data_IF_614037224447
#
_entry.id   IF_614037224447
#
_cell.length_a   1.000
_cell.length_b   1.000
_cell.length_c   1.000
_cell.angle_alpha   90.00
_cell.angle_beta   90.00
_cell.angle_gamma   90.00
#
_symmetry.space_group_name_H-M   'P 1'
#
loop_
_entity.id
_entity.type
_entity.pdbx_description
1 polymer ?
#
# COMPACT_ATOMS: atom_id res chain seq x y z
N UNK A 1 -7.71 -0.05 -23.82
CA UNK A 1 -9.50 0.06 -23.20
C UNK A 1 -9.04 0.70 -22.12
N UNK A 2 -9.48 2.24 -22.36
CA UNK A 2 -9.60 3.18 -21.33
C UNK A 2 -11.09 3.09 -20.54
N UNK A 3 -11.29 2.09 -19.97
CA UNK A 3 -12.65 1.94 -18.99
C UNK A 3 -12.51 2.19 -17.77
N UNK A 4 -11.35 2.00 -17.36
CA UNK A 4 -10.99 2.12 -15.95
C UNK A 4 -9.98 4.01 -15.88
N UNK A 5 -10.51 4.68 -14.97
CA UNK A 5 -9.54 5.94 -14.51
C UNK A 5 -8.11 5.29 -13.70
N UNK A 6 -7.30 5.82 -13.95
CA UNK A 6 -5.32 5.68 -13.56
C UNK A 6 -4.67 6.66 -13.52
N UNK A 7 -3.81 7.08 -12.90
CA UNK A 7 -3.12 8.52 -12.96
C UNK A 7 -2.66 8.76 -14.53
N UNK A 8 -2.38 7.52 -15.30
CA UNK A 8 -1.82 7.84 -16.77
C UNK A 8 -2.68 8.70 -17.19
N UNK A 9 -4.05 7.63 -17.76
CA UNK A 9 -5.02 8.55 -18.59
C UNK A 9 -5.66 10.25 -17.83
N UNK A 10 -5.48 10.15 -16.48
CA UNK A 10 -6.57 11.24 -16.20
C UNK A 10 -5.43 12.59 -16.09
N UNK A 11 -4.31 12.10 -15.54
CA UNK A 11 -3.13 13.17 -14.86
C UNK A 11 -2.11 13.47 -16.62
N UNK A 12 -1.43 12.00 -16.52
CA UNK A 12 -0.18 12.63 -17.02
C UNK A 12 -0.63 12.60 -19.09
N UNK A 13 -1.00 11.81 -19.29
CA UNK A 13 -1.65 12.48 -20.74
C UNK A 13 -2.29 13.32 -21.34
N UNK A 14 -3.44 14.07 -20.59
CA UNK A 14 -3.85 15.44 -20.67
C UNK A 14 -2.53 16.62 -19.93
N UNK A 15 -1.84 16.31 -19.39
CA UNK A 15 -0.70 17.22 -18.79
C UNK A 15 0.12 17.32 -19.71
N UNK A 16 0.92 16.48 -20.36
CA UNK A 16 1.27 16.43 -21.98
C UNK A 16 0.90 17.18 -22.97
N UNK A 17 -0.18 17.28 -23.31
CA UNK A 17 -0.69 18.51 -24.14
C UNK A 17 -0.36 19.74 -24.03
N UNK A 18 -0.15 20.41 -23.17
CA UNK A 18 0.33 21.56 -22.43
C UNK A 18 2.27 21.64 -22.85
N UNK A 19 2.82 22.65 -23.73
CA UNK A 19 4.00 23.05 -24.49
C UNK A 19 4.75 22.68 -23.29
N UNK A 20 4.64 23.46 -22.02
CA UNK A 20 5.25 23.48 -20.72
C UNK A 20 5.70 21.91 -20.26
N UNK A 21 5.03 21.15 -20.07
CA UNK A 21 5.37 19.75 -20.02
C UNK A 21 6.32 18.96 -20.42
N UNK A 22 7.11 17.57 -19.65
CA UNK A 22 7.91 17.36 -20.46
C UNK A 22 8.08 15.85 -19.56
N UNK A 23 8.16 14.73 -20.33
CA UNK A 23 7.80 13.40 -19.90
C UNK A 23 9.47 13.03 -19.96
N UNK A 24 9.95 12.60 -19.41
CA UNK A 24 11.30 12.01 -19.57
C UNK A 24 11.56 10.31 -19.81
N UNK A 25 11.79 9.39 -20.17
CA UNK A 25 11.41 8.18 -19.92
C UNK A 25 12.59 7.40 -20.25
N UNK A 26 12.72 6.18 -19.07
CA UNK A 26 13.93 5.02 -19.59
C UNK A 26 15.01 6.25 -18.64
N UNK A 27 14.62 7.09 -17.57
CA UNK A 27 15.84 7.93 -17.07
C UNK A 27 15.43 7.07 -15.47
N UNK A 28 16.54 6.64 -15.18
CA UNK A 28 16.58 6.07 -13.36
C UNK A 28 17.45 7.79 -12.90
N UNK A 29 16.55 8.03 -11.66
CA UNK A 29 17.01 8.82 -10.76
C UNK A 29 17.88 8.30 -9.54
N UNK A 30 19.44 8.43 -9.44
CA UNK A 30 20.66 7.88 -9.09
C UNK A 30 20.64 8.52 -7.69
N UNK A 31 20.78 9.87 -7.42
CA UNK A 31 20.32 10.64 -6.37
C UNK A 31 20.41 12.00 -6.63
N UNK A 32 20.03 12.58 -5.01
CA UNK A 32 19.52 14.38 -5.18
C UNK A 32 21.41 14.98 -4.53
N UNK A 33 21.43 16.21 -4.94
CA UNK A 33 22.85 17.22 -4.30
C UNK A 33 21.97 18.51 -4.30
N UNK A 34 22.68 18.80 -2.85
CA UNK A 34 22.37 19.61 -1.82
C UNK A 34 23.07 21.07 -2.81
N UNK A 35 22.74 22.54 -2.36
CA UNK A 35 23.36 23.05 -2.66
C UNK A 35 24.53 23.88 -1.46
N UNK A 36 25.36 24.60 -1.38
CA UNK A 36 26.42 24.61 -0.61
C UNK A 36 26.07 25.31 0.93
N UNK A 37 24.78 25.82 0.99
CA UNK A 37 24.37 25.67 2.52
C UNK A 37 23.38 24.51 2.78
N UNK A 38 23.19 23.42 1.97
CA UNK A 38 22.69 22.29 2.33
C UNK A 38 21.04 22.32 2.58
N UNK A 39 20.82 23.43 2.41
CA UNK A 39 19.46 23.69 2.34
C UNK A 39 18.29 23.55 1.34
N UNK A 40 18.78 23.21 -0.21
CA UNK A 40 17.90 22.81 -1.29
C UNK A 40 18.78 21.96 -1.99
N UNK A 41 18.30 21.64 -3.13
CA UNK A 41 17.80 20.41 -3.72
C UNK A 41 18.71 21.09 -4.91
N UNK A 42 20.13 21.10 -5.66
CA UNK A 42 20.47 21.74 -6.67
C UNK A 42 20.40 21.11 -7.83
N UNK A 43 20.68 19.53 -7.57
CA UNK A 43 20.95 18.71 -8.95
C UNK A 43 19.86 17.34 -8.60
N UNK A 44 19.43 16.76 -9.64
CA UNK A 44 19.00 15.84 -9.73
C UNK A 44 19.52 15.05 -10.47
N UNK A 45 20.13 13.93 -9.86
CA UNK A 45 21.76 13.12 -11.17
C UNK A 45 20.80 11.96 -11.66
N UNK A 46 21.06 11.77 -12.78
CA UNK A 46 20.05 10.63 -13.57
C UNK A 46 20.72 10.13 -14.46
N UNK A 47 20.09 8.59 -14.70
CA UNK A 47 21.07 7.72 -15.39
C UNK A 47 20.14 7.22 -16.99
N UNK A 48 20.57 7.80 -17.93
CA UNK A 48 19.46 7.15 -19.17
C UNK A 48 20.41 6.61 -19.95
N UNK A 49 20.11 5.57 -20.72
CA UNK A 49 20.80 4.93 -21.74
C UNK A 49 22.06 4.76 -21.12
N UNK A 50 22.65 4.66 -20.44
CA UNK A 50 23.71 5.04 -19.58
C UNK A 50 24.63 5.83 -19.68
N UNK A 51 23.93 6.85 -20.42
CA UNK A 51 24.82 7.99 -19.89
C UNK A 51 24.32 8.57 -18.56
N UNK A 52 25.14 9.81 -17.57
CA UNK A 52 24.68 10.77 -16.67
C UNK A 52 24.17 11.58 -17.13
N UNK A 53 23.65 12.19 -16.61
CA UNK A 53 22.15 14.07 -17.15
C UNK A 53 22.03 14.29 -15.33
N UNK A 54 21.92 15.55 -15.84
CA UNK A 54 21.71 16.28 -14.35
C UNK A 54 20.27 17.57 -14.90
N UNK A 55 19.57 17.37 -13.91
CA UNK A 55 18.55 18.38 -14.03
C UNK A 55 18.53 19.37 -12.52
N UNK A 56 18.06 19.92 -12.75
CA UNK A 56 17.71 21.01 -11.92
C UNK A 56 16.23 21.71 -11.85
N UNK A 57 15.87 22.05 -10.51
CA UNK A 57 14.23 22.85 -10.64
C UNK A 57 14.20 23.70 -8.87
N UNK A 58 13.17 24.67 -9.12
CA UNK A 58 12.82 25.82 -7.70
C UNK A 58 12.35 24.61 -7.22
N UNK A 59 11.79 23.67 -7.51
CA UNK A 59 10.37 22.53 -7.01
C UNK A 59 10.94 21.31 -7.51
N UNK A 60 11.82 20.46 -6.36
CA UNK A 60 11.80 18.77 -6.45
C UNK A 60 10.85 17.84 -5.60
N UNK A 61 9.56 16.97 -6.35
CA UNK A 61 8.93 16.28 -6.25
C UNK A 61 9.69 14.68 -6.11
N UNK A 62 9.38 14.11 -4.99
CA UNK A 62 9.73 12.98 -4.84
C UNK A 62 8.69 12.09 -4.87
N UNK A 63 8.03 11.03 -5.85
CA UNK A 63 6.90 10.57 -5.78
C UNK A 63 7.38 8.99 -6.44
N UNK A 64 8.35 8.23 -6.12
CA UNK A 64 8.83 6.93 -6.38
C UNK A 64 7.70 5.74 -5.48
N UNK A 65 7.34 5.88 -4.77
CA UNK A 65 6.55 5.13 -3.95
C UNK A 65 7.15 4.90 -2.63
N UNK A 66 6.88 3.97 -1.56
CA UNK A 66 7.19 4.10 -0.39
C UNK A 66 8.83 3.68 0.11
N UNK A 67 8.56 2.48 -0.61
CA UNK A 67 10.49 2.14 -0.92
C UNK A 67 11.19 2.87 -1.49
N UNK A 68 10.65 2.88 -3.12
CA UNK A 68 12.36 3.89 -3.30
C UNK A 68 12.17 5.45 -3.39
N UNK A 69 10.90 6.14 -2.87
CA UNK A 69 11.32 7.75 -2.35
C UNK A 69 12.89 7.58 -0.90
N UNK A 70 12.15 6.67 0.09
CA UNK A 70 13.00 6.48 0.89
C UNK A 70 14.32 6.44 0.86
N UNK A 71 14.20 5.15 -0.24
CA UNK A 71 15.41 4.61 -0.66
C UNK A 71 16.70 5.81 -1.31
N UNK A 72 15.83 6.69 -2.13
CA UNK A 72 16.68 7.85 -3.11
C UNK A 72 16.97 8.83 -1.92
N UNK A 73 16.34 9.14 -1.51
CA UNK A 73 16.82 10.07 0.30
C UNK A 73 17.92 9.52 0.81
N UNK A 74 18.11 8.11 0.90
CA UNK A 74 19.12 7.40 1.69
C UNK A 74 19.91 7.75 0.79
N UNK A 75 20.22 7.42 -0.08
CA UNK A 75 21.23 6.76 -1.36
C UNK A 75 21.94 8.65 -1.74
N UNK A 76 21.42 9.26 -1.16
CA UNK A 76 21.45 11.04 -1.24
C UNK A 76 22.33 11.49 -0.15
N UNK A 77 22.86 10.42 0.67
CA UNK A 77 23.54 11.33 1.40
C UNK A 77 24.85 12.03 1.46
N UNK A 78 25.36 12.81 1.98
CA UNK A 78 26.45 13.80 1.98
C UNK A 78 26.90 14.41 3.49
N UNK A 79 28.34 15.04 3.20
CA UNK A 79 28.56 15.26 4.45
C UNK A 79 27.70 16.30 5.33
N UNK A 80 26.70 17.29 4.74
CA UNK A 80 25.77 17.97 5.52
C UNK A 80 24.80 16.68 5.99
N UNK A 81 24.26 15.80 5.10
CA UNK A 81 23.35 15.19 5.20
C UNK A 81 23.61 13.49 5.73
N UNK A 82 24.83 13.30 6.26
CA UNK A 82 25.37 11.68 6.75
C UNK A 82 24.53 10.55 6.65
N UNK A 83 23.32 11.01 6.92
CA UNK A 83 22.43 10.00 7.29
C UNK A 83 21.30 9.75 5.70
N UNK A 84 21.43 10.62 5.23
CA UNK A 84 20.40 10.66 4.02
C UNK A 84 19.82 11.89 4.21
N UNK A 85 19.20 12.50 2.76
CA UNK A 85 18.28 13.83 3.04
C UNK A 85 17.11 13.53 3.70
N UNK A 86 16.57 14.71 3.90
CA UNK A 86 15.33 15.03 4.98
C UNK A 86 15.38 13.80 6.45
N UNK A 87 16.88 13.46 6.44
CA UNK A 87 16.66 12.62 7.84
C UNK A 87 17.77 12.72 8.89
N UNK A 88 17.85 13.77 9.01
CA UNK A 88 18.37 14.73 10.58
C UNK A 88 17.70 13.76 11.64
N UNK A 89 16.48 13.49 11.36
CA UNK A 89 15.82 12.92 12.47
C UNK A 89 15.68 11.17 13.05
N UNK A 90 16.40 10.63 11.92
CA UNK A 90 15.92 9.13 11.75
C UNK A 90 14.96 8.91 11.39
N UNK A 91 14.22 9.23 10.52
CA UNK A 91 13.29 8.60 10.43
C UNK A 91 12.71 8.33 8.93
N UNK A 92 13.67 8.18 7.71
CA UNK A 92 13.44 8.38 6.93
C UNK A 92 13.70 6.80 6.81
N UNK A 93 12.55 5.63 6.24
CA UNK A 93 13.03 4.79 5.56
C UNK A 93 12.82 3.94 7.24
N UNK A 94 12.16 4.28 8.18
CA UNK A 94 11.41 3.90 9.63
C UNK A 94 9.92 3.92 9.39
N UNK A 95 9.21 3.17 10.14
CA UNK A 95 8.13 3.12 9.92
C UNK A 95 6.93 2.37 8.62
N UNK A 96 8.15 1.61 8.07
CA UNK A 96 7.06 0.51 7.12
C UNK A 96 6.23 0.00 7.13
N UNK A 97 4.95 0.14 6.53
CA UNK A 97 3.60 -0.35 6.67
C UNK A 97 3.02 -1.33 5.54
N UNK A 98 2.60 -2.03 5.92
CA UNK A 98 2.10 -3.01 3.99
C UNK A 98 0.54 -3.50 4.94
N UNK A 99 0.31 -3.71 5.36
CA UNK A 99 -1.16 -3.77 5.84
C UNK A 99 -0.90 -5.64 6.50
N UNK A 100 -1.77 -6.08 7.48
CA UNK A 100 -2.01 -7.62 7.45
C UNK A 100 -3.19 -7.47 6.71
N UNK A 101 -2.45 -8.51 5.74
CA UNK A 101 -4.06 -9.47 4.84
C UNK A 101 -4.31 -10.70 4.79
N UNK A 102 -5.20 -10.82 4.75
CA UNK A 102 -5.73 -12.27 4.22
C UNK A 102 -7.32 -12.85 3.39
N UNK A 103 -6.98 -13.89 3.09
CA UNK A 103 -8.12 -13.81 2.15
C UNK A 103 -8.73 -15.25 3.09
N UNK A 104 -10.33 -15.63 3.19
CA UNK A 104 -11.12 -16.50 3.69
C UNK A 104 -12.32 -16.87 2.76
N UNK A 105 -12.50 -18.23 2.25
CA UNK A 105 -12.99 -18.62 1.61
C UNK A 105 -13.99 -19.46 2.20
N UNK A 106 -15.43 -18.95 2.05
CA UNK A 106 -16.64 -19.55 3.06
C UNK A 106 -17.17 -20.58 1.82
N UNK A 107 -17.28 -21.81 2.47
CA UNK A 107 -17.36 -23.22 1.12
C UNK A 107 -18.78 -23.27 2.07
N UNK A 108 -19.73 -22.99 0.98
CA UNK A 108 -21.61 -23.64 0.94
C UNK A 108 -21.71 -25.13 1.10
N UNK A 109 -22.28 -25.84 1.13
CA UNK A 109 -23.35 -26.75 0.70
C UNK A 109 -24.09 -26.60 -0.71
N UNK A 110 -24.00 -25.76 -1.08
CA UNK A 110 -25.31 -25.09 -2.24
C UNK A 110 -23.65 -24.57 -3.20
N UNK A 111 -23.94 -25.04 -4.59
CA UNK A 111 -23.53 -23.86 -5.22
C UNK A 111 -23.66 -22.27 -5.22
N UNK A 112 -22.47 -22.03 -5.47
CA UNK A 112 -22.99 -20.24 -5.27
C UNK A 112 -22.99 -19.92 -7.12
N UNK A 113 -23.59 -19.65 -7.55
CA UNK A 113 -23.36 -19.34 -9.03
C UNK A 113 -23.34 -18.11 -9.60
N UNK A 114 -23.19 -16.84 -8.24
CA UNK A 114 -22.83 -15.75 -8.55
C UNK A 114 -21.25 -15.09 -8.83
N UNK A 115 -21.17 -14.39 -9.75
CA UNK A 115 -19.58 -13.83 -10.35
C UNK A 115 -19.48 -12.55 -10.05
N UNK A 116 -20.00 -11.99 -9.00
CA UNK A 116 -19.56 -10.53 -8.39
C UNK A 116 -18.04 -10.31 -8.26
N UNK A 117 -17.75 -9.68 -8.50
CA UNK A 117 -16.80 -8.54 -8.38
C UNK A 117 -17.08 -8.20 -6.59
N UNK A 118 -15.71 -7.21 -6.22
CA UNK A 118 -15.87 -6.45 -4.38
C UNK A 118 -17.27 -5.34 -4.17
N UNK A 119 -18.68 -6.18 -4.68
CA UNK A 119 -19.65 -5.44 -3.95
C UNK A 119 -20.41 -5.04 -2.82
N UNK A 120 -19.75 -5.97 -1.95
CA UNK A 120 -20.01 -5.43 -0.22
C UNK A 120 -18.28 -5.44 0.54
N UNK A 121 -18.60 -5.00 1.47
CA UNK A 121 -17.69 -4.72 2.78
C UNK A 121 -18.43 -4.16 4.14
N UNK A 122 -17.93 -4.86 5.00
CA UNK A 122 -18.13 -4.68 6.35
C UNK A 122 -16.91 -4.38 7.30
N UNK A 123 -17.54 -2.80 7.59
CA UNK A 123 -16.87 -2.14 8.67
C UNK A 123 -17.23 -2.05 10.06
N UNK A 124 -18.32 -2.89 10.34
CA UNK A 124 -18.78 -3.02 11.76
C UNK A 124 -17.65 -3.12 12.81
N UNK A 125 -16.47 -3.80 12.60
CA UNK A 125 -15.37 -3.97 13.13
C UNK A 125 -14.10 -2.96 13.22
N UNK A 126 -14.37 -1.88 12.02
CA UNK A 126 -13.08 -1.16 11.80
C UNK A 126 -12.54 -0.27 13.00
N UNK A 127 -12.99 0.19 13.58
CA UNK A 127 -12.96 0.89 14.93
C UNK A 127 -12.92 0.12 16.12
N UNK A 128 -13.25 -1.19 16.70
CA UNK A 128 -13.57 -2.37 17.11
C UNK A 128 -14.76 -3.01 17.63
N UNK A 129 -14.74 -3.25 18.54
CA UNK A 129 -16.45 -4.14 19.48
C UNK A 129 -16.68 -3.67 20.54
N UNK A 130 -17.78 -3.85 21.09
CA UNK A 130 -18.23 -4.13 22.48
C UNK A 130 -16.98 -4.75 23.06
N UNK A 131 -16.61 -5.79 22.50
CA UNK A 131 -15.58 -6.74 23.56
C UNK A 131 -14.01 -6.62 23.63
N UNK A 132 -13.66 -5.75 22.19
CA UNK A 132 -12.31 -4.87 21.89
C UNK A 132 -12.71 -3.59 21.44
N UNK A 133 -11.83 -2.64 22.49
CA UNK A 133 -11.75 -1.52 22.09
C UNK A 133 -11.08 -0.99 21.02
N UNK A 134 -10.29 -1.41 20.60
CA UNK A 134 -9.14 -1.06 19.21
C UNK A 134 -9.70 -1.85 18.04
N UNK A 135 -9.06 -0.92 16.97
CA UNK A 135 -9.22 -1.14 15.41
C UNK A 135 -9.50 -2.39 15.06
N UNK A 136 -10.39 -3.49 14.64
CA UNK A 136 -9.62 -4.36 14.05
C UNK A 136 -9.17 -4.74 12.32
N UNK A 137 -10.19 -3.86 11.56
CA UNK A 137 -9.94 -3.41 10.42
C UNK A 137 -11.22 -3.74 9.05
N UNK A 138 -11.00 -4.11 8.05
CA UNK A 138 -11.77 -3.67 6.86
C UNK A 138 -12.02 -5.62 6.36
N UNK A 139 -13.45 -5.41 6.04
CA UNK A 139 -13.81 -7.17 5.61
C UNK A 139 -14.35 -6.69 4.26
N UNK A 140 -13.97 -7.03 3.04
CA UNK A 140 -14.77 -7.16 1.97
C UNK A 140 -14.80 -7.99 1.07
N UNK A 141 -15.71 -8.43 -0.29
CA UNK A 141 -15.19 -9.56 -1.17
C UNK A 141 -14.24 -8.88 -1.82
N UNK A 142 -13.28 -10.13 -2.24
CA UNK A 142 -12.32 -10.39 -3.26
C UNK A 142 -12.90 -10.45 -4.61
N UNK A 143 -14.18 -10.83 -4.95
CA UNK A 143 -14.83 -11.22 -5.86
C UNK A 143 -14.72 -12.44 -6.03
N UNK A 144 -15.16 -13.21 -7.28
CA UNK A 144 -15.24 -14.90 -7.38
C UNK A 144 -13.82 -15.45 -8.00
N UNK A 145 -13.36 -16.52 -6.60
CA UNK A 145 -12.14 -17.06 -7.19
C UNK A 145 -12.35 -18.08 -8.16
N UNK A 146 -11.59 -18.52 -9.03
CA UNK A 146 -11.36 -19.63 -9.97
C UNK A 146 -10.74 -20.30 -9.83
N UNK A 147 -10.84 -21.67 -10.08
CA UNK A 147 -10.12 -23.09 -9.96
C UNK A 147 -7.99 -22.59 -10.18
N UNK A 148 -8.29 -21.80 -11.11
CA UNK A 148 -6.53 -21.47 -11.60
C UNK A 148 -5.79 -20.51 -10.75
N UNK A 149 -6.76 -19.75 -9.65
CA UNK A 149 -6.46 -18.59 -8.72
C UNK A 149 -5.87 -19.73 -7.61
N UNK A 150 -7.07 -20.38 -7.49
CA UNK A 150 -6.80 -21.23 -6.12
C UNK A 150 -5.66 -22.24 -6.74
N UNK A 151 -5.23 -22.65 -7.65
CA UNK A 151 -4.05 -23.64 -7.85
C UNK A 151 -2.86 -23.07 -7.18
N UNK A 152 -2.64 -21.94 -7.26
CA UNK A 152 -1.53 -20.82 -7.10
C UNK A 152 -1.09 -21.17 -5.85
N UNK A 153 -2.32 -21.09 -4.73
CA UNK A 153 -2.01 -21.73 -3.38
C UNK A 153 -1.79 -22.71 -3.03
N UNK A 154 -2.73 -23.98 -3.69
CA UNK A 154 -2.94 -25.44 -3.10
C UNK A 154 -1.40 -26.09 -3.59
N UNK A 155 -1.49 -26.87 -2.56
CA UNK A 155 -0.40 -28.15 -2.37
C UNK A 155 -0.70 -29.00 -4.01
N UNK A 156 0.83 -29.08 -4.62
CA UNK A 156 0.87 -29.71 -5.85
C UNK A 156 -0.08 -30.80 -5.90
N UNK A 157 -0.09 -31.57 -5.26
CA UNK A 157 -1.34 -32.66 -5.22
C UNK A 157 -2.37 -32.93 -5.46
N UNK A 158 -3.28 -31.40 -4.81
CA UNK A 158 -5.05 -31.04 -5.17
C UNK A 158 -5.02 -31.67 -6.77
N UNK A 159 -5.79 -32.42 -6.46
CA UNK A 159 -6.79 -32.68 -7.93
C UNK A 159 -7.17 -31.47 -8.60
N UNK A 160 -7.51 -31.04 -9.58
CA UNK A 160 -8.10 -29.51 -9.87
C UNK A 160 -9.68 -30.08 -10.12
N UNK A 161 -10.30 -30.78 -9.95
CA UNK A 161 -11.89 -31.09 -9.75
C UNK A 161 -12.35 -30.62 -8.78
N UNK A 162 -11.31 -31.17 -7.82
CA UNK A 162 -11.73 -30.49 -6.30
C UNK A 162 -11.60 -28.80 -5.94
N UNK A 163 -10.66 -28.56 -6.54
CA UNK A 163 -10.72 -26.66 -6.58
C UNK A 163 -11.71 -25.69 -7.47
N UNK A 164 -11.66 -26.83 -8.79
CA UNK A 164 -13.63 -26.33 -9.54
C UNK A 164 -14.47 -26.21 -8.24
N UNK A 165 -14.64 -27.45 -7.88
CA UNK A 165 -15.86 -27.70 -6.80
C UNK A 165 -15.72 -26.48 -5.75
N UNK A 166 -14.41 -26.39 -5.22
CA UNK A 166 -14.43 -25.23 -3.92
C UNK A 166 -15.07 -24.11 -4.10
N UNK A 167 -14.75 -23.70 -5.92
CA UNK A 167 -14.55 -22.79 -6.47
C UNK A 167 -16.12 -22.02 -6.54
N UNK A 168 -16.56 -23.38 -7.13
CA UNK A 168 -18.40 -23.71 -7.55
C UNK A 168 -19.17 -23.28 -6.23
N UNK A 169 -18.73 -23.06 -4.98
CA UNK A 169 -19.22 -23.31 -4.07
C UNK A 169 -18.60 -21.99 -2.72
N UNK A 170 -18.09 -20.95 -3.10
CA UNK A 170 -17.07 -20.13 -2.01
C UNK A 170 -17.85 -18.83 -2.24
N UNK A 171 -18.25 -18.48 -1.06
CA UNK A 171 -17.64 -16.95 -0.84
C UNK A 171 -16.54 -16.02 -0.30
N UNK A 172 -16.23 -15.83 -1.78
CA UNK A 172 -14.59 -15.31 -0.87
C UNK A 172 -14.48 -13.75 -0.36
N UNK A 173 -13.68 -13.85 0.56
CA UNK A 173 -13.38 -12.70 1.56
C UNK A 173 -12.17 -11.73 1.25
N UNK A 174 -11.48 -11.28 1.39
CA UNK A 174 -10.13 -10.16 2.08
C UNK A 174 -10.48 -9.38 3.17
N UNK A 175 -9.75 -10.10 4.11
CA UNK A 175 -9.95 -9.33 5.40
C UNK A 175 -8.61 -8.45 5.18
N UNK A 176 -8.36 -7.63 5.60
CA UNK A 176 -7.27 -6.07 6.10
C UNK A 176 -7.39 -5.28 7.35
N UNK A 177 -6.12 -5.64 7.86
CA UNK A 177 -6.41 -4.94 9.11
C UNK A 177 -5.43 -3.91 9.04
N UNK A 178 -4.95 -2.95 9.70
CA UNK A 178 -3.30 -1.79 9.67
C UNK A 178 -2.88 -2.59 10.56
N UNK A 179 -1.30 -2.25 9.89
CA UNK A 179 0.25 -2.14 10.43
C UNK A 179 0.23 -0.96 11.11
N UNK A 180 0.69 -1.36 13.18
CA UNK A 180 1.28 0.10 13.67
C UNK A 180 2.68 0.29 12.74
N UNK A 181 2.83 1.64 13.31
CA UNK A 181 4.15 1.95 12.93
C UNK A 181 5.02 1.68 13.47
N UNK A 182 6.12 0.73 13.86
CA UNK A 182 7.16 0.52 14.03
C UNK A 182 8.32 1.04 13.98
N UNK A 183 9.55 1.73 14.28
CA UNK A 183 10.85 2.13 13.44
C UNK A 183 11.72 1.16 13.51
N UNK A 184 11.42 -0.05 13.75
CA UNK A 184 12.03 -1.66 13.13
C UNK A 184 11.77 -1.82 12.03
N UNK A 185 10.51 -1.95 11.49
CA UNK A 185 10.25 -2.24 10.39
C UNK A 185 10.59 -1.17 9.13
N UNK A 186 11.60 -1.50 7.97
CA UNK A 186 12.64 -0.23 7.40
C UNK A 186 12.93 -0.53 6.40
N UNK A 187 13.04 0.30 5.46
CA UNK A 187 13.51 0.19 4.69
C UNK A 187 14.98 1.11 4.62
N UNK A 188 16.20 0.21 4.28
CA UNK A 188 17.54 0.32 4.16
C UNK A 188 18.05 0.61 2.79
N UNK A 189 19.44 0.75 2.58
CA UNK A 189 20.39 1.05 1.43
C UNK A 189 21.93 0.35 2.20
N UNK A 190 22.07 -0.72 1.51
CA UNK A 190 23.42 -1.51 1.48
C UNK A 190 24.24 -0.05 0.94
N UNK A 191 25.95 -0.16 1.25
CA UNK A 191 26.69 0.05 0.38
C UNK A 191 26.75 0.11 -0.72
N UNK A 192 26.25 -1.50 -1.80
CA UNK A 192 26.15 -1.47 -3.11
C UNK A 192 25.01 -1.28 -3.58
N UNK A 193 24.26 -0.53 -3.13
CA UNK A 193 23.14 0.53 -2.63
C UNK A 193 22.03 -0.26 -2.95
N UNK A 194 21.81 -1.75 -3.01
CA UNK A 194 20.74 -2.19 -2.97
C UNK A 194 19.87 -2.33 -1.85
N UNK A 195 18.87 -1.94 -2.00
CA UNK A 195 17.06 -1.56 -0.91
C UNK A 195 17.19 -3.15 -0.22
N UNK A 196 16.53 -2.78 0.73
CA UNK A 196 16.12 -3.64 1.91
C UNK A 196 15.44 -3.40 2.42
N UNK A 197 14.82 -4.17 3.30
CA UNK A 197 12.67 -4.01 3.55
C UNK A 197 13.31 -5.07 5.31
N UNK A 198 12.79 -4.59 6.21
CA UNK A 198 13.11 -5.51 7.39
C UNK A 198 11.91 -4.95 7.64
N UNK A 199 10.85 -5.98 8.15
CA UNK A 199 9.23 -6.28 8.31
C UNK A 199 8.79 -7.15 8.96
N UNK A 200 8.41 -7.18 10.33
CA UNK A 200 7.79 -7.91 10.85
C UNK A 200 5.70 -7.60 11.45
N UNK A 201 4.97 -8.72 10.78
CA UNK A 201 3.81 -7.44 12.00
C UNK A 201 3.83 -8.04 13.16
N UNK A 202 2.77 -6.52 13.05
CA UNK A 202 2.95 -6.68 15.00
C UNK A 202 1.51 -5.80 15.32
N UNK A 203 0.10 -5.76 14.28
CA UNK A 203 -0.48 -5.88 14.92
C UNK A 203 -1.97 -7.52 14.64
N UNK A 204 -1.00 -8.59 14.44
CA UNK A 204 -2.13 -9.58 14.40
C UNK A 204 -2.95 -10.14 15.35
N UNK A 205 -3.05 -10.00 16.63
CA UNK A 205 -4.15 -10.14 17.22
C UNK A 205 -5.57 -9.43 17.06
N UNK A 206 -5.55 -8.01 16.44
CA UNK A 206 -6.36 -7.06 16.00
C UNK A 206 -6.95 -8.46 14.54
N UNK A 207 -6.13 -8.63 13.85
CA UNK A 207 -6.69 -8.92 12.51
C UNK A 207 -6.99 -10.20 12.80
N UNK A 208 -6.58 -11.22 13.69
CA UNK A 208 -6.84 -12.44 14.45
C UNK A 208 -8.62 -12.70 14.88
N UNK A 209 -9.16 -11.39 15.36
CA UNK A 209 -10.58 -11.00 15.97
C UNK A 209 -10.92 -11.01 14.88
N UNK A 210 -10.14 -10.27 13.85
CA UNK A 210 -11.66 -9.33 12.63
C UNK A 210 -11.72 -11.13 11.84
N UNK A 211 -10.88 -11.50 11.71
CA UNK A 211 -11.18 -13.17 11.14
C UNK A 211 -12.00 -14.04 11.90
N UNK A 212 -12.15 -14.25 12.97
CA UNK A 212 -12.96 -14.58 14.51
C UNK A 212 -14.44 -14.08 14.19
N UNK A 213 -14.38 -12.76 14.11
CA UNK A 213 -16.21 -11.59 13.78
C UNK A 213 -16.80 -12.67 12.36
N UNK A 214 -15.81 -12.23 11.40
CA UNK A 214 -16.32 -12.82 10.10
C UNK A 214 -16.63 -14.25 10.00
N UNK A 215 -15.84 -15.32 10.75
CA UNK A 215 -16.49 -16.50 10.80
C UNK A 215 -17.64 -16.92 11.58
N UNK A 216 -17.84 -15.50 13.09
CA UNK A 216 -19.44 -15.51 14.11
C UNK A 216 -20.50 -15.40 13.01
N UNK A 217 -20.19 -14.41 11.80
CA UNK A 217 -21.11 -13.73 11.33
C UNK A 217 -21.70 -14.80 10.53
N UNK A 218 -20.80 -15.47 9.74
CA UNK A 218 -21.33 -16.39 9.01
C UNK A 218 -21.95 -18.05 9.16
N UNK A 219 -21.58 -18.33 10.48
CA UNK A 219 -22.23 -19.28 11.44
C UNK A 219 -22.92 -18.92 11.64
N UNK A 220 -23.91 -17.39 12.02
CA UNK A 220 -25.26 -17.47 12.35
C UNK A 220 -26.07 -16.80 11.51
N UNK A 221 -25.73 -16.46 10.16
CA UNK A 221 -26.44 -16.06 8.88
C UNK A 221 -26.63 -17.85 8.39
N UNK A 222 -26.54 -18.99 9.25
CA UNK A 222 -26.97 -19.93 8.57
C UNK A 222 -26.76 -20.73 7.34
N UNK A 223 -25.75 -19.99 6.48
CA UNK A 223 -25.48 -20.08 5.10
C UNK A 223 -25.32 -21.08 4.12
N UNK A 224 -26.63 -20.87 4.29
CA UNK A 224 -27.58 -21.18 2.55
C UNK A 224 -27.45 -20.07 2.09
N UNK A 225 -25.96 -19.61 1.46
CA UNK A 225 -26.45 -19.04 0.21
C UNK A 225 -27.27 -18.17 -0.33
N UNK A 226 -28.43 -19.21 -0.38
CA UNK A 226 -29.41 -18.89 -1.12
C UNK A 226 -31.12 -19.33 0.15
N UNK A 227 -30.61 -19.47 0.83
CA UNK A 227 -31.98 -19.21 1.76
C UNK A 227 -32.60 -20.74 1.71
N UNK A 228 -32.27 -21.34 0.19
CA UNK A 228 -32.92 -22.71 0.44
C UNK A 228 -31.68 -24.00 0.73
N UNK A 229 -32.53 -24.79 1.23
CA UNK A 229 -32.65 -26.54 1.54
C UNK A 229 -31.33 -26.94 0.50
N UNK A 230 -30.20 -27.02 0.49
CA UNK A 230 -29.79 -27.64 -0.89
C UNK A 230 -29.66 -29.43 -0.70
N UNK A 231 -29.81 -30.05 -1.18
CA UNK A 231 -30.19 -31.40 -1.14
C UNK A 231 -29.00 -32.16 -2.31
N UNK A 232 -28.90 -31.41 -2.34
CA UNK A 232 -27.47 -31.84 -3.39
C UNK A 232 -25.90 -31.28 -3.14
N UNK A 233 -25.26 -31.48 -1.77
CA UNK A 233 -24.29 -30.24 -1.18
C UNK A 233 -23.21 -31.32 -0.96
N UNK A 234 -21.99 -31.04 -1.53
CA UNK A 234 -21.09 -32.10 -1.77
C UNK A 234 -19.84 -31.38 -0.52
N UNK A 235 -20.72 -30.55 0.69
CA UNK A 235 -19.83 -30.33 1.94
C UNK A 235 -20.79 -30.52 2.69
N UNK A 236 -20.69 -31.86 3.57
CA UNK A 236 -21.57 -32.36 4.79
C UNK A 236 -21.75 -30.98 5.73
N UNK A 237 -21.11 -29.53 5.43
CA UNK A 237 -21.18 -28.86 6.71
C UNK A 237 -20.30 -27.33 5.98
N UNK A 238 -20.75 -26.06 5.97
CA UNK A 238 -20.14 -25.55 6.11
C UNK A 238 -19.13 -25.29 6.33
N UNK A 239 -17.52 -24.63 5.60
CA UNK A 239 -16.05 -24.62 6.00
C UNK A 239 -15.24 -23.23 5.71
N UNK A 240 -14.58 -23.02 6.39
CA UNK A 240 -14.12 -21.30 6.15
C UNK A 240 -12.54 -22.17 6.06
N UNK A 241 -12.19 -21.78 4.86
CA UNK A 241 -10.73 -21.68 4.54
C UNK A 241 -10.31 -20.45 4.83
N UNK A 242 -8.96 -19.94 5.15
CA UNK A 242 -8.77 -19.03 5.33
C UNK A 242 -6.45 -18.94 5.08
N UNK A 243 -6.32 -18.20 4.26
CA UNK A 243 -4.88 -17.93 4.27
C UNK A 243 -4.23 -16.74 4.45
N UNK A 244 -3.41 -16.21 5.19
CA UNK A 244 -2.75 -14.82 5.38
C UNK A 244 -1.86 -14.57 4.52
N UNK A 245 -1.54 -13.60 3.58
CA UNK A 245 -1.10 -13.42 2.39
C UNK A 245 0.35 -12.70 2.99
N UNK A 246 1.66 -13.22 2.02
CA UNK A 246 2.60 -12.89 2.58
C UNK A 246 3.03 -11.57 1.73
N UNK A 247 3.61 -10.67 2.33
CA UNK A 247 4.23 -8.88 2.20
C UNK A 247 4.41 -8.98 0.64
N UNK A 248 4.75 -9.82 0.12
CA UNK A 248 4.75 -9.76 -1.49
C UNK A 248 3.45 -10.10 -2.40
N UNK A 249 2.25 -10.23 -1.28
CA UNK A 249 1.36 -10.34 -2.41
C UNK A 249 0.71 -9.11 -2.23
N UNK A 250 1.00 -8.36 -1.36
CA UNK A 250 0.09 -6.89 -0.92
C UNK A 250 0.83 -5.95 -1.35
N UNK A 251 0.22 -4.63 -1.80
CA UNK A 251 0.79 -3.25 -2.44
C UNK A 251 0.67 -2.33 -2.23
N UNK A 252 0.64 -2.01 -0.33
CA UNK A 252 0.07 -1.15 0.21
C UNK A 252 1.31 -0.59 0.77
N UNK A 253 2.08 -0.52 0.18
CA UNK A 253 3.74 0.28 1.43
C UNK A 253 3.24 1.38 1.44
N UNK A 254 3.78 1.99 2.65
CA UNK A 254 3.73 3.14 3.34
C UNK A 254 4.57 3.73 4.54
N UNK A 255 4.46 4.89 4.70
CA UNK A 255 5.05 5.35 5.85
C UNK A 255 6.10 5.48 6.06
N UNK A 256 7.23 5.29 5.05
CA UNK A 256 8.68 5.35 4.85
C UNK A 256 9.21 6.96 5.26
N UNK A 257 8.64 8.08 4.65
CA UNK A 257 9.14 8.80 4.82
C UNK A 257 7.94 10.05 5.66
N UNK A 258 7.69 10.12 6.69
CA UNK A 258 6.32 10.65 7.14
C UNK A 258 5.97 11.77 7.61
N UNK A 259 5.28 11.94 7.64
CA UNK A 259 5.05 13.88 7.81
C UNK A 259 4.28 13.96 9.18
N UNK A 260 4.41 15.27 9.47
CA UNK A 260 3.99 15.73 11.35
C UNK A 260 4.39 16.73 11.59
N UNK A 261 4.12 17.41 12.16
CA UNK A 261 4.66 18.99 12.87
C UNK A 261 5.61 19.26 13.18
N UNK A 262 6.09 18.18 13.83
CA UNK A 262 7.71 17.86 14.88
C UNK A 262 8.61 17.49 13.70
N UNK A 263 9.77 18.07 13.76
CA UNK A 263 10.70 17.79 12.82
C UNK A 263 11.69 16.55 13.71
N UNK A 264 11.54 16.48 14.50
CA UNK A 264 12.05 15.03 15.19
C UNK A 264 11.63 13.46 15.74
N UNK A 265 10.40 13.75 14.77
CA UNK A 265 9.42 13.12 14.53
C UNK A 265 9.04 12.91 13.15
N UNK A 266 9.36 13.47 12.42
CA UNK A 266 9.08 13.69 11.14
C UNK A 266 9.86 13.67 9.97
N UNK A 267 10.03 13.49 8.84
CA UNK A 267 10.83 14.08 7.65
C UNK A 267 10.30 14.95 7.07
N UNK A 268 8.78 14.83 6.90
CA UNK A 268 8.66 15.80 6.19
C UNK A 268 6.96 16.95 7.33
N UNK A 269 6.73 18.25 6.87
CA UNK A 269 5.93 19.11 7.57
C UNK A 269 4.50 18.58 6.52
N UNK A 270 3.19 19.09 7.04
CA UNK A 270 1.93 18.62 7.00
C UNK A 270 2.11 19.35 5.10
N UNK A 271 2.61 20.04 4.38
CA UNK A 271 2.41 20.04 3.11
C UNK A 271 3.64 19.06 2.39
N UNK A 272 3.59 17.84 2.88
CA UNK A 272 4.86 17.00 2.39
C UNK A 272 5.92 17.33 2.21
N UNK A 273 7.04 18.93 2.42
CA UNK A 273 7.82 19.85 2.23
C UNK A 273 8.68 18.85 2.88
N UNK A 274 10.42 18.50 2.73
CA UNK A 274 11.12 18.01 4.21
C UNK A 274 11.21 19.24 5.02
N UNK A 275 11.48 18.99 6.17
CA UNK A 275 11.71 19.82 7.40
C UNK A 275 13.07 20.60 6.98
N UNK A 276 13.57 20.32 6.35
CA UNK A 276 15.38 20.27 6.45
C UNK A 276 15.92 20.81 4.95
N UNK A 277 14.86 21.14 4.23
CA UNK A 277 15.11 21.50 2.65
C UNK A 277 13.85 21.93 1.98
N UNK A 278 14.68 23.36 1.81
CA UNK A 278 13.27 23.86 1.63
C UNK A 278 12.43 23.77 0.09
N UNK A 279 13.13 23.35 -0.68
CA UNK A 279 12.81 23.31 -1.85
C UNK A 279 12.24 21.60 -2.36
N UNK A 280 12.12 20.44 -1.04
CA UNK A 280 11.94 19.02 -1.20
C UNK A 280 10.57 18.69 -0.90
N UNK A 281 9.93 17.82 -1.66
CA UNK A 281 8.46 17.72 -1.41
C UNK A 281 8.69 15.98 -1.66
N UNK A 282 8.18 15.33 -0.82
CA UNK A 282 7.50 13.61 -1.04
C UNK A 282 6.46 13.55 -1.11
N UNK A 283 5.75 13.29 -2.22
CA UNK A 283 3.83 12.76 -2.92
C UNK A 283 3.76 11.57 -2.95
N UNK A 284 3.74 10.70 -2.14
CA UNK A 284 3.28 9.64 -2.93
C UNK A 284 3.11 8.71 -1.61
N UNK A 285 2.90 7.41 -1.31
CA UNK A 285 2.56 6.67 -0.14
C UNK A 285 3.29 6.59 1.34
N UNK A 286 4.77 7.36 1.38
CA UNK A 286 5.61 7.54 2.23
C UNK A 286 5.04 8.14 3.31
N UNK A 287 4.08 9.27 3.23
CA UNK A 287 3.84 10.18 4.18
C UNK A 287 3.00 9.86 5.11
N UNK A 288 2.29 8.49 5.16
CA UNK A 288 1.30 7.80 6.43
C UNK A 288 2.00 7.91 7.36
N UNK A 289 1.34 8.47 8.39
CA UNK A 289 1.92 8.39 9.82
C UNK A 289 1.14 6.96 10.42
N UNK A 290 0.46 6.47 9.86
CA UNK A 290 -0.24 5.35 10.12
C UNK A 290 -0.89 5.02 8.69
N UNK A 291 -1.35 3.59 8.76
CA UNK A 291 -1.79 3.08 7.52
C UNK A 291 -3.18 2.68 7.43
N UNK A 292 -3.86 3.02 8.52
CA UNK A 292 -5.76 2.37 8.64
C UNK A 292 -5.56 1.17 7.66
N UNK A 293 -6.73 0.74 7.82
CA UNK A 293 -6.91 -0.93 7.05
C UNK A 293 -8.05 -0.55 6.14
N UNK A 294 -7.72 0.22 4.93
CA UNK A 294 -8.26 -0.01 3.83
C UNK A 294 -7.17 0.34 2.53
N UNK A 295 -7.69 0.13 1.06
CA UNK A 295 -6.26 0.61 0.24
C UNK A 295 -6.37 2.05 0.79
N UNK A 296 -5.23 2.51 0.25
CA UNK A 296 -4.11 3.82 0.60
C UNK A 296 -4.79 4.62 -0.75
N UNK A 297 -5.14 4.30 -2.18
CA UNK A 297 -4.96 4.64 -3.03
C UNK A 297 -5.81 6.13 -3.27
N UNK A 298 -6.89 6.36 -2.38
CA UNK A 298 -7.87 7.73 -2.60
C UNK A 298 -6.93 8.76 -1.72
N UNK A 299 -6.45 8.62 -0.20
CA UNK A 299 -5.47 9.01 0.34
C UNK A 299 -4.43 9.55 0.17
N UNK A 300 -3.51 8.55 -0.90
CA UNK A 300 -2.36 9.30 -2.20
C UNK A 300 -2.72 10.32 -2.59
N UNK A 301 -4.12 10.38 -3.46
CA UNK A 301 -4.39 10.99 -4.48
C UNK A 301 -4.98 12.08 -3.83
N UNK A 302 -5.48 12.01 -2.98
CA UNK A 302 -6.34 13.56 -1.81
C UNK A 302 -5.12 13.93 -1.59
N UNK A 303 -4.07 13.56 -1.02
CA UNK A 303 -2.89 14.36 -0.41
C UNK A 303 -2.27 15.06 -1.38
N UNK A 304 -2.08 14.17 -2.94
CA UNK A 304 -1.34 14.59 -3.62
C UNK A 304 -1.67 16.31 -4.45
N UNK A 305 -3.56 16.04 -4.30
CA UNK A 305 -3.76 16.79 -4.66
C UNK A 305 -4.04 17.93 -3.99
N UNK A 306 -3.62 17.97 -2.65
CA UNK A 306 -3.93 19.13 -1.27
C UNK A 306 -2.14 19.66 -1.73
N UNK A 307 -1.20 18.82 -1.94
CA UNK A 307 -0.11 19.43 -2.07
C UNK A 307 0.08 19.77 -3.23
N UNK A 308 -0.81 19.78 -4.48
CA UNK A 308 -0.85 20.52 -5.48
C UNK A 308 -1.12 22.05 -5.39
N UNK A 309 -2.44 22.32 -5.08
CA UNK A 309 -2.66 23.46 -4.58
C UNK A 309 -2.01 24.13 -3.73
N UNK A 310 -1.11 23.67 -2.81
CA UNK A 310 -0.18 24.30 -2.01
C UNK A 310 1.10 24.44 -2.59
N UNK A 311 1.49 24.03 -3.38
CA UNK A 311 2.48 24.61 -4.69
C UNK A 311 2.19 25.52 -5.65
N UNK A 312 0.88 25.24 -5.95
CA UNK A 312 0.55 26.69 -6.62
C UNK A 312 0.47 27.84 -5.67
N UNK A 313 0.00 28.12 -4.75
CA UNK A 313 -0.11 28.90 -3.65
C UNK A 313 1.29 29.73 -3.80
N UNK A 314 2.90 28.81 -3.41
CA UNK A 314 4.04 28.82 -3.02
C UNK A 314 4.48 29.57 -4.61
N UNK A 315 3.95 29.13 -5.50
CA UNK A 315 5.18 29.29 -6.93
C UNK A 315 4.50 30.87 -7.69
N UNK A 316 3.20 31.69 -7.09
CA UNK A 316 3.00 32.64 -6.97
C UNK A 316 3.01 34.29 -6.35
#
# INVERSE_FOLDING_TARGET
MTAKADAQTICVDPALEHENVSLITNAKVMRLETNGNARAVSKVIVERNGAREEYSGDIVVVSCGAVNSSALLLRSANDSHPNGLANGSDVVGRHYMGHINSVMMALSKCPNPTVFQKTLAINDFYLGSKDWEYPMGHISFVGKLDADTLKAGAPAIAPGWTLDLMAKHSLDFWLTSEDLPDPENRVTVDRDGEIRVSYELNNVEGHDRLKAQLQKAMKQTNCDIHGHECHQGLFARNLYLGQRLPLAAVAHQNGTVRFGSDPKTSALDRNCKAHEIDNLYVVDASFFPSSGAVNPALTIMANALRVGDHLLERLR
#
